data_IF_364337519679
#
_entry.id   IF_364337519679
#
_cell.length_a   1.000
_cell.length_b   1.000
_cell.length_c   1.000
_cell.angle_alpha   90.00
_cell.angle_beta   90.00
_cell.angle_gamma   90.00
#
_symmetry.space_group_name_H-M   'P 1'
#
loop_
_entity.id
_entity.type
_entity.pdbx_description
1 polymer ?
#
# COMPACT_ATOMS: atom_id res chain seq x y z
N UNK A 1 -15.73 42.49 24.63
CA UNK A 1 -14.21 41.80 24.77
C UNK A 1 -14.24 40.49 24.27
N UNK A 2 -14.45 39.77 23.25
CA UNK A 2 -14.56 38.41 23.23
C UNK A 2 -14.07 37.31 24.30
N UNK A 3 -14.38 36.35 24.39
CA UNK A 3 -13.23 35.24 24.59
C UNK A 3 -13.54 34.21 23.46
N UNK A 4 -12.46 34.12 22.53
CA UNK A 4 -12.48 32.83 21.83
C UNK A 4 -12.09 31.71 22.26
N UNK A 5 -12.62 30.35 22.85
CA UNK A 5 -11.76 29.83 22.78
C UNK A 5 -11.74 28.55 21.74
N UNK A 6 -10.36 28.34 21.70
CA UNK A 6 -9.87 27.79 20.31
C UNK A 6 -10.08 26.40 20.44
N UNK A 7 -11.36 25.92 20.17
CA UNK A 7 -11.77 23.99 20.03
C UNK A 7 -10.99 23.89 18.67
N UNK A 8 -10.30 23.01 18.27
CA UNK A 8 -10.01 22.02 17.39
C UNK A 8 -8.80 21.21 17.48
N UNK A 9 -9.09 20.51 18.48
CA UNK A 9 -7.40 19.48 18.22
C UNK A 9 -7.86 18.56 16.54
N UNK A 10 -6.76 19.03 15.95
CA UNK A 10 -6.60 18.44 14.25
C UNK A 10 -6.65 16.68 14.78
N UNK A 11 -8.03 16.01 15.03
CA UNK A 11 -8.52 14.67 14.69
C UNK A 11 -7.21 14.74 13.40
N UNK A 12 -6.18 13.77 13.72
CA UNK A 12 -5.14 12.97 12.72
C UNK A 12 -6.29 12.06 12.19
N UNK A 13 -6.72 11.80 11.01
CA UNK A 13 -7.21 10.76 9.88
C UNK A 13 -7.16 9.51 10.72
N UNK A 14 -7.54 8.63 10.92
CA UNK A 14 -7.76 7.61 11.53
C UNK A 14 -6.88 6.45 10.51
N UNK A 15 -5.57 6.37 9.89
CA UNK A 15 -4.81 5.68 9.43
C UNK A 15 -5.25 3.88 10.09
N UNK A 16 -6.66 3.95 9.10
CA UNK A 16 -7.14 2.00 9.64
C UNK A 16 -6.57 0.94 9.41
N UNK A 17 -5.51 1.33 9.45
CA UNK A 17 -4.89 0.11 9.77
C UNK A 17 -5.27 -0.94 11.12
N UNK A 18 -5.66 -2.04 10.70
CA UNK A 18 -6.08 -3.14 11.21
C UNK A 18 -4.61 -3.15 12.26
N UNK A 19 -4.86 -2.70 14.01
CA UNK A 19 -3.92 -3.28 14.73
C UNK A 19 -3.89 -4.29 15.23
N UNK A 20 -2.66 -5.42 14.43
CA UNK A 20 -2.54 -6.69 15.30
C UNK A 20 -3.22 -7.28 13.45
N UNK A 21 -3.31 -8.07 12.64
CA UNK A 21 -3.05 -8.73 11.72
C UNK A 21 -2.70 -10.37 12.35
N UNK A 22 -3.55 -11.37 12.55
CA UNK A 22 -2.96 -12.66 12.57
C UNK A 22 -3.11 -13.71 12.25
N UNK A 23 -2.72 -14.69 11.47
CA UNK A 23 -3.81 -15.79 10.57
C UNK A 23 -4.81 -16.59 11.03
N UNK A 24 -6.03 -16.81 11.38
CA UNK A 24 -6.86 -17.55 11.92
C UNK A 24 -6.34 -19.37 11.48
N UNK A 25 -5.74 -19.41 9.97
CA UNK A 25 -6.00 -20.31 9.79
C UNK A 25 -4.65 -20.82 8.18
N UNK A 26 -4.65 -21.84 7.40
CA UNK A 26 -3.18 -21.60 6.22
C UNK A 26 -3.74 -21.33 5.26
N UNK A 27 -5.32 -21.04 5.31
CA UNK A 27 -5.17 -20.06 4.26
C UNK A 27 -5.40 -18.49 4.10
N UNK A 28 -5.53 -17.90 5.10
CA UNK A 28 -5.13 -16.65 5.50
C UNK A 28 -3.40 -16.66 6.16
N UNK A 29 -2.64 -17.30 6.49
CA UNK A 29 -1.72 -17.12 6.40
C UNK A 29 -0.94 -17.06 4.91
N UNK A 30 -0.89 -18.32 4.05
CA UNK A 30 -0.83 -17.96 2.92
C UNK A 30 -1.18 -16.71 1.86
N UNK A 31 -2.34 -16.47 2.31
CA UNK A 31 -2.68 -15.18 1.51
C UNK A 31 -2.13 -13.74 1.75
N UNK A 32 -1.72 -13.87 3.34
CA UNK A 32 -0.97 -12.71 4.04
C UNK A 32 0.79 -12.68 3.23
N UNK A 33 0.99 -14.27 3.46
CA UNK A 33 2.56 -14.32 2.88
C UNK A 33 2.57 -13.95 1.58
N UNK A 34 1.70 -14.06 0.81
CA UNK A 34 1.48 -13.83 -0.58
C UNK A 34 1.41 -12.20 -1.17
N UNK A 35 0.72 -11.81 0.28
CA UNK A 35 0.84 -10.03 -0.05
C UNK A 35 1.90 -9.83 0.65
N UNK A 36 2.75 -9.68 1.38
CA UNK A 36 3.81 -9.24 2.22
C UNK A 36 4.86 -9.57 1.10
N UNK A 37 5.30 -10.70 0.58
CA UNK A 37 5.77 -10.85 -0.80
C UNK A 37 6.08 -10.08 -1.96
N UNK A 38 4.68 -9.77 -2.31
CA UNK A 38 4.08 -8.99 -2.88
C UNK A 38 4.78 -7.56 -2.92
N UNK A 39 4.66 -6.82 -1.38
CA UNK A 39 5.42 -5.27 -0.62
C UNK A 39 6.41 -5.73 -0.63
N UNK A 40 7.33 -6.36 -0.82
CA UNK A 40 8.72 -6.62 -0.26
C UNK A 40 10.03 -6.05 -1.50
N UNK A 41 8.97 -5.67 -2.59
CA UNK A 41 10.03 -5.37 -3.59
C UNK A 41 10.68 -3.98 -3.67
N UNK A 42 11.13 -2.94 -4.25
CA UNK A 42 11.47 -2.13 -4.84
C UNK A 42 10.28 -1.45 -5.52
N UNK A 43 9.01 -1.17 -5.07
CA UNK A 43 7.46 -0.75 -5.79
C UNK A 43 7.76 0.64 -6.35
N UNK A 44 8.54 1.61 -6.07
CA UNK A 44 8.53 2.72 -6.45
C UNK A 44 9.97 3.22 -6.54
N UNK A 45 10.06 4.49 -7.32
CA UNK A 45 11.01 4.82 -8.40
C UNK A 45 11.92 5.55 -7.23
N UNK A 46 13.43 5.71 -7.33
CA UNK A 46 13.91 6.66 -6.34
C UNK A 46 13.63 7.91 -7.40
N UNK A 47 13.64 8.79 -6.24
CA UNK A 47 14.32 10.45 -6.24
C UNK A 47 14.75 10.84 -7.60
N UNK A 48 15.93 10.03 -8.20
CA UNK A 48 16.99 10.25 -9.58
C UNK A 48 16.32 9.33 -10.40
N UNK A 49 15.34 8.86 -10.33
CA UNK A 49 14.46 8.21 -11.70
C UNK A 49 14.33 9.50 -12.45
N UNK A 50 14.32 8.56 -14.36
CA UNK A 50 14.20 9.59 -15.38
C UNK A 50 13.24 9.01 -16.47
N UNK A 51 12.22 8.01 -15.92
CA UNK A 51 12.01 7.22 -16.57
C UNK A 51 10.51 7.72 -17.65
N UNK A 52 9.44 6.59 -17.69
CA UNK A 52 8.14 7.66 -17.29
C UNK A 52 6.79 6.76 -16.68
N UNK A 53 6.02 7.71 -16.50
CA UNK A 53 5.34 7.95 -15.07
C UNK A 53 4.61 6.09 -15.02
N UNK A 54 4.03 5.81 -16.05
CA UNK A 54 3.89 4.41 -16.40
C UNK A 54 4.77 3.62 -16.04
N UNK A 55 5.98 3.83 -16.37
CA UNK A 55 7.05 2.57 -15.79
C UNK A 55 7.11 2.79 -14.21
N UNK A 56 7.29 3.84 -13.53
CA UNK A 56 7.34 4.23 -11.96
C UNK A 56 6.37 3.76 -11.58
N UNK A 57 5.08 3.40 -12.06
CA UNK A 57 3.65 2.49 -11.15
C UNK A 57 3.72 1.77 -11.97
N UNK A 58 4.52 0.95 -12.45
CA UNK A 58 4.36 -0.74 -12.78
C UNK A 58 4.54 -1.41 -11.54
N UNK A 59 5.47 -1.55 -11.05
CA UNK A 59 5.40 -2.35 -9.44
C UNK A 59 4.14 -1.93 -9.40
N UNK A 60 3.84 -1.19 -8.80
CA UNK A 60 2.36 -0.58 -8.01
C UNK A 60 1.08 -1.81 -8.73
N UNK A 61 1.51 -1.55 -10.28
CA UNK A 61 0.12 -2.61 -11.00
C UNK A 61 0.52 -3.99 -10.52
N UNK A 62 1.54 -4.68 -10.71
CA UNK A 62 2.26 -5.54 -10.03
C UNK A 62 1.13 -6.23 -8.68
N UNK A 63 1.63 -5.19 -8.19
CA UNK A 63 0.50 -5.09 -6.59
C UNK A 63 -0.97 -5.45 -6.90
N UNK A 64 -1.17 -4.45 -7.80
CA UNK A 64 -2.84 -4.92 -7.81
C UNK A 64 -3.22 -6.57 -8.65
N UNK A 65 -2.32 -6.62 -9.51
CA UNK A 65 -2.91 -8.45 -10.01
C UNK A 65 -2.77 -9.09 -8.66
N UNK A 66 -1.63 -9.00 -7.95
CA UNK A 66 -1.77 -9.90 -7.07
C UNK A 66 -3.03 -9.95 -5.97
N UNK A 67 -2.77 -8.43 -5.76
CA UNK A 67 -4.42 -8.37 -4.47
C UNK A 67 -5.81 -9.18 -5.37
N UNK A 68 -5.84 -8.90 -6.38
CA UNK A 68 -6.78 -9.71 -7.22
C UNK A 68 -6.68 -11.05 -7.24
N UNK A 69 -5.16 -11.60 -7.70
CA UNK A 69 -5.13 -13.04 -7.57
C UNK A 69 -5.77 -13.83 -6.70
N UNK A 70 -4.81 -13.07 -5.36
CA UNK A 70 -5.30 -13.25 -3.76
C UNK A 70 -7.03 -13.53 -3.37
N UNK A 71 -7.93 -12.51 -3.72
CA UNK A 71 -9.28 -12.63 -3.81
C UNK A 71 -9.84 -13.38 -4.55
N UNK A 72 -9.49 -13.59 -5.42
CA UNK A 72 -9.84 -15.03 -6.63
C UNK A 72 -9.52 -16.20 -5.69
N UNK A 73 -8.03 -16.64 -5.61
CA UNK A 73 -7.51 -17.74 -4.96
C UNK A 73 -8.33 -17.97 -3.58
N UNK A 74 -8.54 -17.01 -2.58
CA UNK A 74 -8.89 -17.36 -1.25
C UNK A 74 -10.40 -18.10 -1.07
N UNK A 75 -10.26 -19.42 -0.23
CA UNK A 75 -11.32 -20.19 -0.48
C UNK A 75 -11.94 -19.95 1.44
N UNK A 76 -11.25 -18.99 1.89
CA UNK A 76 -11.87 -19.00 3.64
C UNK A 76 -13.01 -18.06 3.46
N UNK A 77 -13.22 -17.47 4.97
CA UNK A 77 -14.35 -16.35 5.05
C UNK A 77 -14.07 -15.27 4.05
N UNK A 78 -14.97 -14.43 3.89
CA UNK A 78 -14.69 -13.11 2.91
C UNK A 78 -14.31 -12.28 3.79
N UNK A 79 -14.88 -12.06 5.33
CA UNK A 79 -14.93 -11.01 6.23
C UNK A 79 -13.34 -11.18 6.42
N UNK A 80 -12.68 -12.24 6.36
CA UNK A 80 -11.07 -12.22 7.13
C UNK A 80 -9.72 -11.29 6.99
N UNK A 81 -9.59 -11.08 7.93
CA UNK A 81 -8.90 -9.91 8.20
C UNK A 81 -7.67 -9.31 7.34
N UNK A 82 -7.09 -10.81 6.45
CA UNK A 82 -6.05 -10.47 4.99
C UNK A 82 -6.75 -10.15 3.59
N UNK A 83 -8.26 -9.95 4.08
CA UNK A 83 -9.56 -9.46 2.60
C UNK A 83 -9.02 -7.99 2.85
N UNK A 84 -9.93 -7.63 4.34
CA UNK A 84 -9.36 -6.56 4.68
C UNK A 84 -8.38 -5.58 4.04
N UNK A 85 -7.00 -6.12 4.66
CA UNK A 85 -5.81 -5.58 4.00
C UNK A 85 -5.32 -5.26 2.94
N UNK A 86 -6.02 -6.71 1.91
CA UNK A 86 -6.38 -6.27 0.46
C UNK A 86 -6.86 -5.51 -0.40
N UNK A 87 -7.80 -5.14 0.53
CA UNK A 87 -8.60 -3.98 0.33
C UNK A 87 -8.47 -2.73 0.30
N UNK A 88 -7.60 -2.92 1.60
CA UNK A 88 -6.78 -1.03 1.90
C UNK A 88 -6.18 -0.66 0.85
N UNK A 89 -4.94 -1.84 0.45
CA UNK A 89 -3.95 -1.71 -0.25
C UNK A 89 -4.40 -1.53 -2.09
N UNK A 90 -5.72 -2.24 -2.70
CA UNK A 90 -6.31 -1.71 -3.36
C UNK A 90 -6.79 -0.13 -3.57
N UNK A 91 -7.79 0.09 -2.59
CA UNK A 91 -8.44 1.72 -2.38
C UNK A 91 -6.86 2.32 -2.41
N UNK A 92 -5.80 2.12 -1.90
CA UNK A 92 -4.88 3.38 -1.60
C UNK A 92 -4.45 3.67 -3.16
N UNK A 93 -3.75 2.29 -3.80
CA UNK A 93 -3.55 2.54 -5.27
C UNK A 93 -4.20 2.58 -6.41
N UNK A 94 -5.56 2.84 -6.00
CA UNK A 94 -6.33 2.73 -7.16
C UNK A 94 -5.93 4.34 -7.83
N UNK A 95 -5.98 5.47 -7.06
CA UNK A 95 -6.22 7.05 -7.62
C UNK A 95 -4.77 7.08 -8.20
N UNK A 96 -3.70 6.66 -7.96
CA UNK A 96 -2.20 7.09 -8.50
C UNK A 96 -2.22 6.35 -9.37
N UNK A 97 -2.74 5.10 -9.72
CA UNK A 97 -2.44 4.60 -10.75
C UNK A 97 -3.74 4.53 -12.01
N UNK A 98 -4.94 5.46 -11.38
CA UNK A 98 -5.76 5.90 -12.66
C UNK A 98 -4.73 7.00 -13.39
N UNK A 99 -4.13 8.06 -12.20
CA UNK A 99 -3.21 9.24 -12.96
C UNK A 99 -2.22 8.71 -13.80
N UNK A 100 -1.46 7.72 -13.92
CA UNK A 100 -0.04 7.98 -14.06
C UNK A 100 -0.30 6.61 -14.63
N UNK A 101 -0.75 5.58 -14.95
CA UNK A 101 -0.36 4.48 -15.27
C UNK A 101 -0.43 4.43 -16.77
N UNK A 102 -0.96 5.43 -17.53
CA UNK A 102 -1.18 5.57 -19.03
C UNK A 102 -0.02 6.89 -19.89
N UNK A 103 0.65 7.21 -18.92
CA UNK A 103 1.58 8.82 -19.52
C UNK A 103 3.28 8.11 -19.51
N UNK A 104 3.27 7.65 -21.01
CA UNK A 104 4.08 7.50 -21.34
C UNK A 104 5.27 8.60 -22.00
N UNK A 105 5.22 10.01 -21.49
CA UNK A 105 5.88 11.10 -21.69
C UNK A 105 6.95 10.51 -20.55
N UNK A 106 7.92 10.92 -20.98
CA UNK A 106 9.28 11.06 -19.77
C UNK A 106 8.96 12.16 -18.86
N UNK A 107 9.52 11.79 -17.59
CA UNK A 107 8.89 12.90 -16.64
C UNK A 107 10.08 14.18 -16.75
N UNK A 108 9.81 15.20 -16.44
CA UNK A 108 10.17 16.25 -16.17
C UNK A 108 10.11 16.37 -14.78
N UNK A 109 11.08 17.65 -14.10
CA UNK A 109 11.48 17.43 -12.77
C UNK A 109 10.05 18.46 -12.17
N UNK A 110 9.23 18.58 -12.74
CA UNK A 110 8.42 19.58 -11.74
C UNK A 110 6.86 17.93 -12.17
N UNK A 111 6.93 17.12 -12.85
CA UNK A 111 6.16 15.83 -13.24
C UNK A 111 6.53 14.81 -11.97
N UNK A 112 7.77 14.78 -12.17
CA UNK A 112 8.67 14.02 -11.08
C UNK A 112 8.08 13.94 -9.51
N UNK A 113 8.26 15.59 -9.32
CA UNK A 113 7.76 16.13 -8.01
C UNK A 113 6.12 15.73 -7.91
N UNK A 114 5.41 15.65 -8.91
CA UNK A 114 3.87 15.66 -8.56
C UNK A 114 3.78 14.07 -8.38
N UNK A 115 4.25 13.28 -9.30
CA UNK A 115 4.31 11.88 -9.04
C UNK A 115 4.61 11.16 -7.78
N UNK A 116 5.85 11.70 -7.52
CA UNK A 116 6.53 11.20 -5.90
C UNK A 116 5.24 11.81 -4.80
N UNK A 117 4.98 12.95 -4.75
CA UNK A 117 3.80 13.71 -3.62
C UNK A 117 2.64 12.61 -3.97
N UNK A 118 2.18 12.64 -5.00
CA UNK A 118 0.62 11.88 -5.54
C UNK A 118 1.38 10.23 -4.97
N UNK A 119 2.22 9.58 -4.45
CA UNK A 119 2.64 8.62 -4.25
C UNK A 119 3.40 8.14 -2.72
N UNK A 120 3.59 9.37 -2.27
CA UNK A 120 4.07 9.44 -0.75
C UNK A 120 3.01 8.42 0.03
N UNK A 121 1.58 9.39 -0.08
CA UNK A 121 0.71 8.50 0.74
C UNK A 121 0.58 6.94 0.85
N UNK A 122 0.90 6.45 -0.32
CA UNK A 122 0.51 5.09 -0.70
C UNK A 122 2.07 4.41 -0.66
N UNK A 123 3.02 4.68 -0.44
CA UNK A 123 4.25 3.90 -0.07
C UNK A 123 4.05 3.88 1.67
N UNK A 124 3.92 5.06 1.97
CA UNK A 124 3.63 5.04 3.54
C UNK A 124 2.86 3.67 4.12
N UNK A 125 1.40 3.64 3.57
CA UNK A 125 0.52 2.82 3.84
C UNK A 125 0.95 1.27 3.48
N UNK A 126 1.84 1.32 2.22
CA UNK A 126 2.12 -0.24 1.90
C UNK A 126 3.31 -0.99 3.23
N UNK A 127 4.07 0.14 3.42
CA UNK A 127 5.43 -0.34 4.53
C UNK A 127 4.36 -0.40 5.79
N UNK A 128 3.04 0.24 6.19
CA UNK A 128 3.01 0.39 7.49
C UNK A 128 1.86 -1.22 7.35
N UNK A 129 1.13 -1.59 6.38
CA UNK A 129 0.24 -3.20 5.99
C UNK A 129 1.54 -4.15 6.00
N UNK A 130 2.80 -4.00 5.38
CA UNK A 130 3.94 -4.73 5.05
C UNK A 130 4.09 -5.19 6.40
N UNK A 131 4.52 -4.04 7.33
CA UNK A 131 5.16 -4.45 8.37
C UNK A 131 4.17 -4.91 9.45
N UNK A 132 2.28 -4.49 9.51
CA UNK A 132 1.62 -5.74 10.04
C UNK A 132 1.67 -7.09 9.83
N UNK A 133 1.70 -7.08 8.51
CA UNK A 133 1.76 -8.49 8.10
C UNK A 133 2.87 -9.64 9.05
N UNK A 134 4.46 -8.83 8.42
CA UNK A 134 5.47 -9.45 8.97
C UNK A 134 5.55 -9.42 10.15
N UNK A 135 5.35 -8.77 11.34
CA UNK A 135 4.12 -9.04 12.63
C UNK A 135 3.71 -10.52 12.86
N UNK A 136 2.12 -10.19 11.79
CA UNK A 136 1.35 -11.20 12.15
C UNK A 136 2.07 -12.73 11.80
N UNK A 137 2.62 -12.71 10.98
CA UNK A 137 2.51 -13.96 10.00
C UNK A 137 4.39 -14.63 11.17
N UNK A 138 5.21 -13.88 11.69
CA UNK A 138 6.22 -14.18 12.01
C UNK A 138 7.21 -13.95 11.39
N UNK A 139 7.47 -13.24 10.30
CA UNK A 139 7.86 -12.71 9.17
C UNK A 139 9.09 -11.72 9.23
N UNK A 140 9.23 -10.80 10.47
CA UNK A 140 9.30 -9.92 10.87
C UNK A 140 11.61 -9.84 10.84
N UNK A 141 11.60 -10.91 10.74
CA UNK A 141 13.67 -11.66 11.04
C UNK A 141 13.83 -11.00 9.70
N UNK A 142 12.69 -11.64 8.24
CA UNK A 142 12.68 -12.04 7.19
C UNK A 142 13.60 -10.50 6.43
N UNK A 143 13.12 -9.36 7.21
CA UNK A 143 13.04 -8.27 6.59
C UNK A 143 14.76 -7.23 7.34
N UNK A 144 15.07 -8.37 8.03
CA UNK A 144 16.58 -7.89 8.36
C UNK A 144 17.62 -8.74 7.50
N UNK A 145 17.50 -9.37 6.38
CA UNK A 145 18.26 -10.03 5.62
C UNK A 145 18.46 -9.46 4.72
#
# INVERSE_FOLDING_TARGET
MGHLRCAGALQRPHSGVVEGWRPRDEAESAAGWRLWLALSGRLWPSAEWDGTPAEAVGGLRAVLAECAGIRGAYTGERTAAVLRLVDSVVFVLSLPLDLWRDDALPVDADRAALLHSDLAGAVEHLAEVRAVLARGGGWAELEAR
#
